data_IF_687038533045
#
_entry.id   IF_687038533045
#
_cell.length_a   1.000
_cell.length_b   1.000
_cell.length_c   1.000
_cell.angle_alpha   90.00
_cell.angle_beta   90.00
_cell.angle_gamma   90.00
#
_symmetry.space_group_name_H-M   'P 1'
#
loop_
_entity.id
_entity.type
_entity.pdbx_description
1 polymer ?
#
# COMPACT_ATOMS: atom_id res chain seq x y z
N UNK A 1 13.33 -0.27 5.13
CA UNK A 1 11.91 -0.75 5.28
C UNK A 1 10.72 -0.13 5.36
N UNK A 2 11.35 0.80 6.19
CA UNK A 2 10.42 2.16 6.94
C UNK A 2 9.08 2.57 6.30
N UNK A 3 9.64 3.24 5.29
CA UNK A 3 8.64 4.02 4.04
C UNK A 3 8.13 2.71 3.17
N UNK A 4 8.22 1.74 3.09
CA UNK A 4 7.43 0.66 2.30
C UNK A 4 6.53 0.28 3.58
N UNK A 5 6.47 -0.02 4.37
CA UNK A 5 5.80 -0.53 5.53
C UNK A 5 4.59 0.92 6.16
N UNK A 6 5.33 1.81 6.09
CA UNK A 6 4.24 3.05 6.50
C UNK A 6 3.56 3.31 5.59
N UNK A 7 3.87 3.21 4.04
CA UNK A 7 3.00 3.34 2.91
C UNK A 7 1.94 2.15 2.99
N UNK A 8 1.68 1.45 3.37
CA UNK A 8 0.51 0.44 3.81
C UNK A 8 -0.24 0.40 4.98
N UNK A 9 0.60 0.83 6.26
CA UNK A 9 0.17 1.61 7.35
C UNK A 9 -0.81 2.59 7.42
N UNK A 10 -0.34 3.44 6.37
CA UNK A 10 -1.11 4.76 6.29
C UNK A 10 -2.26 4.80 5.78
N UNK A 11 -2.48 3.60 4.33
CA UNK A 11 -3.52 3.22 3.45
C UNK A 11 -4.45 2.46 4.39
N UNK A 12 -3.56 1.60 5.58
CA UNK A 12 -4.35 0.84 6.21
C UNK A 12 -5.58 1.76 7.00
N UNK A 13 -5.12 2.79 7.84
CA UNK A 13 -5.35 3.74 8.39
C UNK A 13 -6.52 4.16 7.36
N UNK A 14 -6.16 4.83 6.16
CA UNK A 14 -7.11 5.68 5.84
C UNK A 14 -8.31 4.91 5.06
N UNK A 15 -7.90 3.42 5.11
CA UNK A 15 -9.40 2.72 4.74
C UNK A 15 -10.33 2.30 5.67
N UNK A 16 -9.83 2.42 6.86
CA UNK A 16 -10.61 2.70 8.03
C UNK A 16 -12.32 3.46 8.01
N UNK A 17 -11.99 4.58 7.14
CA UNK A 17 -13.07 5.38 6.48
C UNK A 17 -12.90 6.08 5.30
N UNK A 18 -12.39 5.28 4.49
CA UNK A 18 -12.18 5.56 2.87
C UNK A 18 -11.52 6.78 2.74
N UNK A 19 -10.98 7.29 3.31
CA UNK A 19 -10.17 8.78 3.34
C UNK A 19 -9.26 8.61 1.79
N UNK A 20 -9.82 9.26 1.04
CA UNK A 20 -8.91 9.41 -0.25
C UNK A 20 -7.78 10.56 -0.53
N UNK A 21 -8.28 11.65 0.67
CA UNK A 21 -7.84 12.66 0.71
C UNK A 21 -6.72 12.60 1.48
N UNK A 22 -6.25 11.51 2.76
CA UNK A 22 -5.75 11.17 4.07
C UNK A 22 -4.18 11.76 3.56
N UNK A 23 -3.60 12.94 4.47
CA UNK A 23 -2.09 13.74 4.02
C UNK A 23 -1.36 12.50 4.56
N UNK A 24 -1.54 11.57 5.51
CA UNK A 24 -0.68 10.71 5.96
C UNK A 24 -0.24 9.79 4.82
N UNK A 25 -1.04 9.54 3.34
CA UNK A 25 -0.41 8.95 2.35
C UNK A 25 0.71 9.56 1.74
N UNK A 26 0.65 11.03 1.77
CA UNK A 26 1.64 11.75 1.12
C UNK A 26 2.87 11.88 2.27
N UNK A 27 3.26 11.23 3.63
CA UNK A 27 3.95 10.88 4.41
C UNK A 27 5.43 9.73 3.93
N UNK A 28 4.60 8.72 3.28
CA UNK A 28 5.71 7.66 2.92
C UNK A 28 5.20 7.27 1.30
N UNK A 29 4.13 7.44 0.53
CA UNK A 29 3.94 7.75 -0.55
C UNK A 29 4.42 9.11 -1.73
N UNK A 30 4.65 8.65 -2.94
CA UNK A 30 4.69 9.92 -3.63
C UNK A 30 4.51 9.42 -5.53
N UNK A 31 4.36 10.43 -6.06
CA UNK A 31 4.18 9.95 -7.62
C UNK A 31 3.09 8.55 -8.47
N UNK A 32 3.24 7.77 -8.68
CA UNK A 32 2.06 6.60 -9.28
C UNK A 32 1.79 6.39 -8.00
N UNK A 33 2.27 5.60 -6.56
CA UNK A 33 2.18 5.25 -5.67
C UNK A 33 1.34 5.68 -5.00
N UNK A 34 1.30 7.45 -4.68
CA UNK A 34 0.45 8.02 -4.09
C UNK A 34 -1.26 8.01 -4.79
N UNK A 35 -0.93 8.30 -5.98
CA UNK A 35 -2.06 8.51 -6.79
C UNK A 35 -2.84 7.28 -7.25
N UNK A 36 -2.34 5.79 -6.98
CA UNK A 36 -2.76 4.35 -7.02
C UNK A 36 -3.50 4.26 -5.80
N UNK A 37 -2.90 4.82 -4.63
CA UNK A 37 -3.43 4.51 -3.15
C UNK A 37 -4.40 5.81 -2.57
N UNK A 38 -4.56 7.05 -3.46
CA UNK A 38 -5.45 8.11 -3.42
C UNK A 38 -6.59 7.41 -4.20
N UNK A 39 -6.45 6.68 -5.25
CA UNK A 39 -7.46 6.16 -6.56
C UNK A 39 -8.45 4.85 -5.74
N UNK A 40 -7.20 4.29 -5.40
CA UNK A 40 -8.29 2.93 -4.64
C UNK A 40 -9.14 3.78 -3.23
N UNK A 41 -9.28 4.05 -2.49
CA UNK A 41 -9.60 4.81 -1.58
C UNK A 41 -11.09 5.74 -1.76
N UNK A 42 -10.58 6.63 -3.39
CA UNK A 42 -11.49 6.99 -3.48
C UNK A 42 -13.19 6.30 -4.56
N UNK A 43 -12.37 4.94 -5.17
CA UNK A 43 -12.80 4.07 -5.30
C UNK A 43 -13.83 3.48 -4.23
N UNK A 44 -13.71 3.28 -3.25
CA UNK A 44 -13.89 2.58 -2.04
C UNK A 44 -15.26 3.29 -1.60
N UNK A 45 -15.13 4.97 -1.49
CA UNK A 45 -15.79 5.58 -0.60
C UNK A 45 -16.62 5.93 -1.47
N UNK A 46 -16.60 5.96 -2.96
CA UNK A 46 -18.19 6.06 -4.05
C UNK A 46 -18.74 4.74 -3.81
N UNK A 47 -17.79 3.56 -3.67
CA UNK A 47 -19.18 2.22 -3.22
C UNK A 47 -19.27 2.33 -2.11
N UNK A 48 -19.65 3.22 -1.19
CA UNK A 48 -19.93 3.41 0.05
C UNK A 48 -19.35 2.02 0.87
N UNK A 49 -17.89 1.89 0.62
CA UNK A 49 -17.20 0.59 1.58
C UNK A 49 -16.22 1.47 1.89
N UNK A 50 -15.78 0.63 3.63
CA UNK A 50 -14.53 0.58 3.86
C UNK A 50 -13.57 -0.30 4.43
N UNK A 51 -12.74 -0.83 4.71
CA UNK A 51 -11.61 -1.67 4.55
C UNK A 51 -11.14 -2.12 5.93
N UNK A 52 -11.24 -3.04 6.76
CA UNK A 52 -11.02 -3.26 7.54
C UNK A 52 -9.52 -4.73 8.39
N UNK A 53 -9.05 -4.42 9.01
CA UNK A 53 -7.96 -5.52 9.07
C UNK A 53 -6.91 -5.13 8.35
N UNK A 54 -5.88 -5.49 8.26
CA UNK A 54 -4.29 -5.51 7.62
C UNK A 54 -3.72 -6.44 6.96
N UNK A 55 -2.64 -6.06 5.42
CA UNK A 55 -1.94 -6.93 5.19
C UNK A 55 -1.08 -7.55 5.87
N UNK A 56 -0.63 -8.97 5.96
CA UNK A 56 0.84 -8.89 6.43
C UNK A 56 2.01 -9.49 5.68
N UNK A 57 2.47 -8.69 5.97
CA UNK A 57 4.01 -7.80 5.04
C UNK A 57 5.31 -8.51 5.54
N UNK A 58 5.99 -9.01 4.63
CA UNK A 58 7.28 -9.96 4.48
C UNK A 58 7.95 -9.06 3.55
N UNK A 59 8.75 -7.74 3.51
CA UNK A 59 9.50 -7.30 2.87
C UNK A 59 11.12 -7.58 2.82
N UNK A 60 11.57 -7.45 1.39
CA UNK A 60 13.13 -7.83 1.28
C UNK A 60 13.69 -6.62 0.85
N UNK A 61 15.13 -6.13 0.51
CA UNK A 61 15.96 -4.83 -0.51
C UNK A 61 16.23 -6.10 -0.97
N UNK A 62 15.72 -5.94 -2.49
CA UNK A 62 16.17 -6.78 -3.81
C UNK A 62 16.86 -5.99 -4.09
N UNK A 63 17.58 -4.71 -4.53
CA UNK A 63 18.54 -3.40 -4.89
C UNK A 63 18.83 -2.26 -4.66
N UNK A 64 19.99 -1.70 -4.63
CA UNK A 64 19.82 -0.42 -4.02
C UNK A 64 20.91 0.16 -4.51
N UNK A 65 20.60 1.33 -5.22
CA UNK A 65 20.97 2.17 -6.44
C UNK A 65 21.32 3.42 -6.13
N UNK A 66 22.53 4.26 -6.26
CA UNK A 66 23.81 3.52 -6.42
C UNK A 66 24.14 2.68 -5.25
N UNK A 67 25.44 2.32 -5.19
CA UNK A 67 25.46 1.20 -3.70
C UNK A 67 25.96 2.40 -2.81
N UNK A 68 27.07 3.28 -2.84
CA UNK A 68 27.29 4.17 -2.05
C UNK A 68 26.69 5.26 -1.43
N UNK A 69 25.94 5.82 -2.73
CA UNK A 69 24.56 7.34 -1.97
C UNK A 69 23.48 6.19 -2.23
N UNK A 70 22.43 5.99 -1.57
CA UNK A 70 21.40 5.30 -2.22
C UNK A 70 20.51 5.87 -2.49
N UNK A 71 19.92 6.21 -3.67
CA UNK A 71 19.33 7.13 -4.31
C UNK A 71 17.52 6.67 -4.47
N UNK A 72 17.50 5.46 -4.98
CA UNK A 72 16.33 4.42 -4.97
C UNK A 72 16.95 2.97 -4.67
N UNK A 73 15.53 2.65 -4.02
CA UNK A 73 15.68 0.55 -3.47
C UNK A 73 14.63 0.03 -3.80
N UNK A 74 14.86 -0.92 -4.18
CA UNK A 74 13.41 -1.92 -4.71
C UNK A 74 13.68 -2.87 -4.28
N UNK A 75 12.11 -2.68 -3.26
CA UNK A 75 11.19 -3.81 -2.08
C UNK A 75 10.96 -4.56 -2.82
N UNK A 76 11.11 -5.83 -2.98
CA UNK A 76 9.78 -7.55 -3.22
C UNK A 76 9.28 -7.27 -1.98
N UNK A 77 8.38 -7.90 -1.69
CA UNK A 77 7.50 -8.62 -0.40
C UNK A 77 6.39 -9.34 -1.64
N UNK A 78 6.22 -10.59 0.10
CA UNK A 78 5.27 -11.20 -0.67
C UNK A 78 4.06 -10.78 0.63
N UNK A 79 2.84 -10.32 0.03
CA UNK A 79 1.94 -9.92 1.09
C UNK A 79 0.81 -10.43 0.47
N UNK A 80 0.21 -10.61 2.13
CA UNK A 80 -1.13 -11.32 2.56
C UNK A 80 -2.03 -10.77 2.66
N UNK A 81 -2.95 -10.55 1.66
CA UNK A 81 -4.23 -9.34 1.93
C UNK A 81 -5.42 -10.68 2.83
N UNK A 82 -5.44 -12.08 2.84
CA UNK A 82 -6.61 -12.53 3.20
C UNK A 82 -7.34 -12.09 4.26
N UNK A 83 -6.59 -11.26 5.43
CA UNK A 83 -8.16 -10.94 6.51
C UNK A 83 -8.07 -9.44 6.35
N UNK A 84 -7.86 -8.56 5.50
CA UNK A 84 -7.68 -7.52 4.92
C UNK A 84 -9.06 -6.72 3.94
N UNK A 85 -10.23 -7.32 4.38
CA UNK A 85 -11.38 -7.20 3.80
C UNK A 85 -12.91 -6.08 3.63
N UNK A 86 -13.19 -5.99 2.81
CA UNK A 86 -13.90 -4.76 2.64
C UNK A 86 -15.65 -4.85 3.20
N UNK A 87 -16.20 -3.96 3.94
CA UNK A 87 -17.33 -4.08 4.87
C UNK A 87 -17.79 -2.60 4.39
N UNK A 88 -19.59 -2.78 4.21
CA UNK A 88 -20.29 -1.89 4.01
C UNK A 88 -20.23 -0.73 5.49
N UNK A 89 -20.49 0.88 4.65
CA UNK A 89 -19.71 1.67 5.28
C UNK A 89 -20.62 1.80 6.53
N UNK A 90 -22.37 1.82 6.13
CA UNK A 90 -23.50 2.16 6.46
C UNK A 90 -24.00 1.17 7.65
N UNK A 91 -23.59 -0.28 7.13
CA UNK A 91 -24.01 -1.29 7.91
C UNK A 91 -23.20 -2.05 8.30
N UNK A 92 -22.02 -2.09 8.15
CA UNK A 92 -20.90 -2.94 8.93
C UNK A 92 -20.46 -4.26 8.34
N UNK A 93 -21.69 -4.81 7.25
CA UNK A 93 -21.59 -6.08 6.63
C UNK A 93 -20.80 -6.17 5.55
N UNK A 94 -20.23 -7.78 6.17
CA UNK A 94 -19.24 -7.76 5.32
C UNK A 94 -19.45 -7.78 3.60
N UNK A 95 -18.94 -6.51 2.96
CA UNK A 95 -19.16 -6.54 1.27
C UNK A 95 -18.21 -7.26 0.59
N UNK A 96 -16.88 -7.79 1.00
CA UNK A 96 -16.03 -8.42 0.20
C UNK A 96 -16.41 -9.52 -0.29
N UNK A 97 -16.50 -10.39 -1.36
CA UNK A 97 -16.43 -11.47 -2.38
C UNK A 97 -15.53 -12.09 -3.16
N UNK A 98 -14.64 -11.33 -2.99
CA UNK A 98 -13.57 -12.04 -3.61
C UNK A 98 -12.31 -12.69 -2.76
N UNK A 99 -11.57 -13.38 -2.74
CA UNK A 99 -10.84 -14.00 -1.67
C UNK A 99 -9.26 -13.25 -1.48
N UNK A 100 -9.09 -12.69 -0.78
CA UNK A 100 -7.96 -12.47 -0.59
C UNK A 100 -6.86 -12.97 -0.54
N UNK A 101 -5.57 -12.74 -0.66
CA UNK A 101 -4.24 -13.76 -0.20
C UNK A 101 -2.68 -13.15 -0.69
N UNK A 102 -2.09 -14.19 -0.41
CA UNK A 102 -0.71 -13.86 -1.06
C UNK A 102 -0.31 -13.71 -2.39
N UNK A 103 0.21 -12.58 -2.55
CA UNK A 103 0.32 -11.93 -3.86
C UNK A 103 2.20 -11.28 -4.09
N UNK A 104 2.94 -11.55 -4.72
CA UNK A 104 4.28 -10.95 -5.17
C UNK A 104 4.12 -9.28 -5.29
N UNK A 105 4.54 -8.62 -4.77
CA UNK A 105 4.76 -7.21 -4.76
C UNK A 105 6.23 -6.60 -5.21
N UNK A 106 6.28 -5.68 -6.06
CA UNK A 106 7.36 -4.63 -6.11
C UNK A 106 7.03 -3.55 -6.10
N UNK A 107 8.17 -3.07 -5.45
CA UNK A 107 8.14 -1.62 -5.21
C UNK A 107 9.20 -1.05 -5.33
N UNK A 108 9.26 0.76 -5.62
CA UNK A 108 10.56 1.73 -5.74
C UNK A 108 10.34 2.36 -4.55
N UNK A 109 11.08 2.88 -4.00
CA UNK A 109 11.29 3.62 -2.56
C UNK A 109 12.24 4.52 -3.44
N UNK A 110 12.25 5.70 -3.60
CA UNK A 110 13.27 7.07 -3.49
C UNK A 110 13.35 8.08 -2.65
N UNK A 111 14.81 8.37 -2.56
CA UNK A 111 14.93 9.63 -1.76
C UNK A 111 14.29 10.68 -2.15
N UNK A 112 13.90 11.19 -1.39
CA UNK A 112 13.31 12.94 -1.70
C UNK A 112 14.49 13.86 -1.08
N UNK A 113 14.22 15.17 -1.70
CA UNK A 113 15.08 16.32 -1.81
C UNK A 113 15.28 16.65 -0.36
N UNK A 114 14.34 16.52 0.83
CA UNK A 114 14.17 16.56 1.88
C UNK A 114 15.18 15.38 2.29
N UNK A 115 15.61 14.50 1.87
CA UNK A 115 16.18 13.28 2.50
C UNK A 115 15.27 12.40 3.26
N UNK A 116 13.95 12.16 3.20
CA UNK A 116 12.73 11.07 3.50
C UNK A 116 13.38 10.48 2.50
N UNK A 117 12.48 8.96 2.81
CA UNK A 117 12.38 8.12 1.92
C UNK A 117 10.62 8.16 1.59
N UNK A 118 10.47 7.84 0.09
CA UNK A 118 8.73 7.79 0.20
C UNK A 118 8.89 6.21 -0.98
N UNK A 119 8.05 5.83 -1.17
CA UNK A 119 7.45 4.54 -1.81
C UNK A 119 7.26 5.77 -3.67
N UNK A 120 7.55 5.55 -4.43
CA UNK A 120 7.49 6.57 -5.92
C UNK A 120 6.44 5.76 -6.95
N UNK A 121 6.71 4.18 -6.80
CA UNK A 121 6.00 3.28 -7.52
C UNK A 121 5.51 2.18 -6.85
N UNK A 122 4.86 1.22 -7.27
CA UNK A 122 4.70 -0.27 -6.63
C UNK A 122 3.55 -1.09 -7.76
N UNK A 123 4.05 -2.45 -8.06
CA UNK A 123 3.43 -3.57 -8.43
C UNK A 123 2.70 -4.16 -7.63
N UNK A 124 1.47 -4.48 -7.56
CA UNK A 124 0.94 -5.94 -7.04
C UNK A 124 0.39 -7.29 -7.95
N UNK A 125 1.09 -8.04 -7.87
CA UNK A 125 1.97 -9.54 -8.73
C UNK A 125 -0.05 -9.96 -8.39
N UNK A 126 -0.36 -11.57 -9.66
CA UNK A 126 -1.59 -12.51 -9.35
C UNK A 126 -1.34 -12.60 -8.20
N UNK A 127 -2.68 -13.16 -7.76
CA UNK A 127 -2.78 -14.26 -6.57
C UNK A 127 -2.72 -15.64 -6.78
N UNK A 128 -1.27 -15.66 -5.63
CA UNK A 128 -0.89 -17.07 -5.60
C UNK A 128 0.86 -16.82 -6.07
N UNK A 129 1.14 -15.59 -6.60
CA UNK A 129 2.21 -15.77 -7.12
C UNK A 129 3.63 -15.88 -6.10
N UNK A 130 3.03 -15.56 -4.59
CA UNK A 130 3.76 -16.28 -3.46
C UNK A 130 2.67 -16.85 -2.73
#
# INVERSE_FOLDING_TARGET
>A
MGAYRGMWADFVEAGHTSDWRSVKLGQHATGVALTNLSRGLYADHYNGLVTKGEPVLNPTVSSVEPAAEPKKIIVSDCGDSTNWLKYRADTGELADKEPGGRRAINAIAEKQSDGSWKISDYGVHELGTC
#
